data_IF_026683797298
#
_entry.id   IF_026683797298
#
_cell.length_a   1.000
_cell.length_b   1.000
_cell.length_c   1.000
_cell.angle_alpha   90.00
_cell.angle_beta   90.00
_cell.angle_gamma   90.00
#
_symmetry.space_group_name_H-M   'P 1'
#
loop_
_entity.id
_entity.type
_entity.pdbx_description
1 polymer ?
#
# COMPACT_ATOMS: atom_id res chain seq x y z
N UNK A 1 -6.88 -0.79 10.19
CA UNK A 1 -7.31 -1.76 9.99
C UNK A 1 -8.10 -2.75 8.76
N UNK A 2 -7.40 -3.65 8.12
CA UNK A 2 -7.21 -4.51 6.61
C UNK A 2 -8.72 -4.85 7.15
N UNK A 3 -9.30 -5.37 8.22
CA UNK A 3 -10.56 -6.08 8.40
C UNK A 3 -12.05 -4.96 7.86
N UNK A 4 -11.82 -3.66 7.90
CA UNK A 4 -12.65 -2.78 7.67
C UNK A 4 -12.88 -2.85 6.01
N UNK A 5 -11.48 -2.93 5.20
CA UNK A 5 -11.75 -2.99 3.97
C UNK A 5 -12.47 -3.89 3.51
N UNK A 6 -12.19 -5.55 4.06
CA UNK A 6 -13.15 -6.06 3.14
C UNK A 6 -14.55 -6.20 4.17
N UNK A 7 -15.17 -5.72 4.96
CA UNK A 7 -16.11 -5.23 5.06
C UNK A 7 -16.64 -3.87 4.63
N UNK A 8 -16.06 -3.01 4.11
CA UNK A 8 -16.29 -1.87 3.52
C UNK A 8 -16.82 -2.85 1.57
N UNK A 9 -15.85 -3.17 1.42
CA UNK A 9 -16.22 -4.03 0.29
C UNK A 9 -17.48 -5.13 -0.20
N UNK A 10 -17.92 -5.17 1.15
CA UNK A 10 -18.82 -5.95 1.03
C UNK A 10 -20.06 -5.18 1.09
N UNK A 11 -19.97 -4.19 1.79
CA UNK A 11 -21.53 -3.24 2.02
C UNK A 11 -21.41 -2.21 1.24
N UNK A 12 -20.44 -1.88 0.58
CA UNK A 12 -20.40 -1.05 -0.64
C UNK A 12 -19.59 -1.04 -2.25
N UNK A 13 -20.08 -0.39 -2.98
CA UNK A 13 -18.97 -0.81 -4.67
C UNK A 13 -18.01 0.33 -4.90
N UNK A 14 -18.25 1.28 -3.34
CA UNK A 14 -17.12 2.17 -3.74
C UNK A 14 -15.62 1.88 -3.90
N UNK A 15 -14.53 2.45 -4.39
CA UNK A 15 -13.28 2.14 -4.16
C UNK A 15 -12.89 2.65 -2.85
N UNK A 16 -11.96 1.74 -2.54
CA UNK A 16 -11.45 1.92 -1.28
C UNK A 16 -9.91 2.11 -1.77
N UNK A 17 -9.16 3.17 -1.04
CA UNK A 17 -7.85 2.97 -0.94
C UNK A 17 -7.18 3.42 0.10
N UNK A 18 -5.99 2.19 0.34
CA UNK A 18 -5.50 1.89 1.57
C UNK A 18 -4.26 3.01 1.98
N UNK A 19 -3.72 3.58 2.71
CA UNK A 19 -2.43 4.47 3.03
C UNK A 19 -1.58 3.81 4.04
N UNK A 20 -0.82 3.19 3.63
CA UNK A 20 0.10 2.41 4.32
C UNK A 20 1.11 3.08 4.94
N UNK A 21 1.76 4.25 4.34
CA UNK A 21 2.55 4.64 4.72
C UNK A 21 2.04 5.71 6.15
N UNK A 22 1.24 6.27 6.01
CA UNK A 22 0.71 7.12 6.95
C UNK A 22 0.17 5.89 8.10
N UNK A 23 -0.42 5.44 8.02
CA UNK A 23 -1.22 4.20 8.82
C UNK A 23 0.07 3.51 9.82
N UNK A 24 1.30 3.16 9.11
CA UNK A 24 2.36 2.36 9.48
C UNK A 24 3.30 3.36 10.52
N UNK A 25 3.89 4.47 9.33
CA UNK A 25 4.73 5.57 9.71
C UNK A 25 6.24 4.56 9.68
N UNK A 26 6.38 3.84 8.94
CA UNK A 26 7.70 3.24 8.75
C UNK A 26 7.68 2.35 7.89
N UNK A 27 8.67 2.88 7.07
CA UNK A 27 8.76 1.88 5.72
C UNK A 27 8.78 0.87 5.54
N UNK A 28 9.19 -0.23 6.54
CA UNK A 28 9.52 -1.52 6.61
C UNK A 28 7.67 -2.05 6.60
N UNK A 29 7.26 -1.33 7.56
CA UNK A 29 5.70 -1.80 7.00
C UNK A 29 5.31 -1.62 5.57
N UNK A 30 5.66 -0.75 4.88
CA UNK A 30 4.81 -0.18 4.10
C UNK A 30 4.54 -1.51 3.18
N UNK A 31 5.67 -2.35 2.76
CA UNK A 31 5.35 -3.47 1.69
C UNK A 31 4.70 -4.24 2.24
N UNK A 32 4.42 -4.94 3.59
CA UNK A 32 3.94 -5.85 3.73
C UNK A 32 2.27 -5.52 3.95
N UNK A 33 1.85 -4.21 4.63
CA UNK A 33 0.99 -4.19 4.69
C UNK A 33 -0.06 -3.30 3.51
N UNK A 34 0.97 -3.15 2.35
CA UNK A 34 0.43 -2.69 0.83
C UNK A 34 -0.02 -4.56 0.21
N UNK A 35 0.69 -5.44 0.35
CA UNK A 35 0.23 -6.42 -0.23
C UNK A 35 -0.54 -7.06 0.47
N UNK A 36 -0.63 -7.08 1.91
CA UNK A 36 -2.01 -7.43 2.76
C UNK A 36 -3.53 -6.40 2.14
N UNK A 37 -3.27 -5.53 1.94
CA UNK A 37 -3.98 -4.29 2.07
C UNK A 37 -5.18 -4.80 -0.02
N UNK A 38 -4.15 -5.17 -0.18
CA UNK A 38 -4.58 -5.69 -1.77
C UNK A 38 -4.96 -7.44 -1.89
N UNK A 39 -4.60 -8.05 -0.98
CA UNK A 39 -5.06 -9.31 -0.68
C UNK A 39 -6.51 -8.77 0.20
N UNK A 40 -6.52 -8.04 0.70
CA UNK A 40 -8.13 -7.77 1.70
C UNK A 40 -9.05 -7.04 0.74
N UNK A 41 -8.55 -6.16 -0.78
CA UNK A 41 -9.88 -6.38 -1.17
C UNK A 41 -9.32 -4.52 -1.51
N UNK A 42 -8.13 -4.15 -1.38
CA UNK A 42 -8.22 -2.71 -1.56
C UNK A 42 -8.30 -2.30 -3.00
N UNK A 43 -8.78 -1.08 -3.40
CA UNK A 43 -8.66 -0.80 -4.71
C UNK A 43 -7.65 -0.17 -4.94
N UNK A 44 -7.14 0.58 -4.43
CA UNK A 44 -5.89 1.09 -4.49
C UNK A 44 -4.69 1.53 -3.47
N UNK A 45 -3.42 1.89 -3.34
CA UNK A 45 -2.60 2.49 -2.35
C UNK A 45 -2.30 3.84 -2.51
N UNK A 46 -2.16 4.56 -1.04
CA UNK A 46 -1.34 5.55 -1.26
C UNK A 46 -0.11 5.12 -0.57
N UNK A 47 1.30 5.70 -1.62
CA UNK A 47 2.34 5.56 -0.73
C UNK A 47 3.45 6.80 -0.71
N UNK A 48 3.97 6.99 -0.32
CA UNK A 48 5.14 7.95 -0.53
C UNK A 48 6.35 7.59 -0.27
N UNK A 49 6.98 8.23 -1.46
CA UNK A 49 7.97 8.19 -2.19
C UNK A 49 8.78 8.97 -2.40
N UNK A 50 10.06 8.58 -1.61
CA UNK A 50 11.10 9.80 -2.14
C UNK A 50 12.81 9.38 -2.34
N UNK A 51 13.78 9.88 -3.39
CA UNK A 51 14.56 9.53 -3.79
C UNK A 51 15.48 9.20 -2.54
N UNK A 52 15.70 10.38 -1.88
CA UNK A 52 16.38 10.33 -0.20
C UNK A 52 15.68 10.37 1.09
N UNK A 53 14.36 9.48 1.72
CA UNK A 53 14.17 9.74 2.86
C UNK A 53 14.85 10.07 3.98
N UNK A 54 16.05 9.59 3.80
CA UNK A 54 17.09 9.92 5.07
C UNK A 54 17.07 12.18 4.47
N UNK A 55 16.83 12.46 4.08
CA UNK A 55 16.68 13.92 3.66
C UNK A 55 15.18 14.60 3.19
N UNK A 56 14.27 13.99 3.45
CA UNK A 56 12.89 14.54 3.45
C UNK A 56 12.80 15.03 4.86
N UNK A 57 11.74 16.65 4.26
CA UNK A 57 11.68 17.49 5.50
C UNK A 57 10.66 16.62 6.00
N UNK A 58 9.88 15.86 5.78
CA UNK A 58 8.97 15.23 6.63
C UNK A 58 8.26 13.65 5.94
N UNK A 59 7.98 13.07 6.52
CA UNK A 59 7.49 11.60 6.16
C UNK A 59 8.74 10.70 5.79
N UNK A 60 9.91 11.36 5.58
CA UNK A 60 10.95 10.11 5.59
C UNK A 60 10.93 9.04 6.28
N UNK A 61 10.71 8.25 7.38
CA UNK A 61 10.78 7.85 8.00
C UNK A 61 9.71 6.42 7.58
N UNK A 62 8.74 6.85 6.95
CA UNK A 62 7.61 6.40 6.36
C UNK A 62 7.72 6.26 4.64
N UNK A 63 9.05 6.92 4.22
CA UNK A 63 8.58 6.75 2.70
C UNK A 63 9.88 5.77 1.79
N UNK A 64 8.85 5.27 0.88
CA UNK A 64 10.19 3.90 0.27
C UNK A 64 10.94 4.79 -1.06
N UNK A 65 12.09 3.99 -0.86
CA UNK A 65 12.90 4.50 -2.70
C UNK A 65 12.09 4.03 -3.35
N UNK A 66 12.82 4.91 -4.73
CA UNK A 66 11.72 4.57 -5.84
C UNK A 66 12.20 3.25 -6.20
N UNK A 67 13.00 2.53 -6.06
CA UNK A 67 13.46 0.83 -6.03
C UNK A 67 12.75 -0.01 -5.09
N UNK A 68 12.57 0.35 -3.85
CA UNK A 68 11.65 -0.80 -3.30
C UNK A 68 9.99 -0.32 -3.38
N UNK A 69 9.44 1.06 -4.32
CA UNK A 69 8.52 1.13 -4.62
C UNK A 69 8.28 0.39 -5.98
N UNK A 70 8.91 0.56 -7.04
CA UNK A 70 8.83 -0.70 -8.42
C UNK A 70 9.16 -2.18 -7.99
N UNK A 71 9.88 -2.51 -6.76
CA UNK A 71 9.57 -3.93 -6.38
C UNK A 71 8.48 -4.14 -5.65
N UNK A 72 7.48 -3.32 -4.59
CA UNK A 72 6.39 -3.54 -4.46
C UNK A 72 5.03 -3.43 -5.13
N UNK A 73 5.48 -2.24 -6.59
CA UNK A 73 4.62 -2.50 -7.61
C UNK A 73 4.18 -4.06 -8.07
N UNK A 74 6.08 -4.39 -8.58
CA UNK A 74 5.85 -5.81 -9.07
C UNK A 74 4.80 -6.61 -8.51
N UNK A 75 5.55 -6.99 -7.07
CA UNK A 75 4.50 -7.49 -6.44
C UNK A 75 3.12 -7.45 -6.49
N UNK A 76 2.45 -6.30 -6.12
CA UNK A 76 0.91 -5.58 -6.20
C UNK A 76 0.36 -6.20 -7.06
N UNK A 77 1.42 -5.97 -8.90
CA UNK A 77 0.54 -6.31 -9.65
C UNK A 77 0.45 -7.96 -9.55
N UNK A 78 1.28 -8.79 -9.42
CA UNK A 78 1.11 -10.30 -9.00
C UNK A 78 -0.13 -10.77 -8.01
N UNK A 79 -0.28 -10.40 -7.16
CA UNK A 79 -1.12 -10.51 -6.03
C UNK A 79 -2.75 -9.93 -6.85
N UNK A 80 -2.77 -9.20 -7.80
CA UNK A 80 -3.92 -8.40 -7.99
C UNK A 80 -4.09 -9.24 -9.06
N UNK A 81 -3.39 -9.97 -9.86
CA UNK A 81 -4.12 -10.92 -10.90
C UNK A 81 -4.40 -12.43 -10.21
N UNK A 82 -3.99 -12.82 -8.78
CA UNK A 82 -4.23 -13.91 -8.27
C UNK A 82 -5.57 -13.84 -7.66
N UNK A 83 -5.82 -12.64 -7.52
CA UNK A 83 -7.64 -12.20 -7.06
C UNK A 83 -8.37 -11.46 -8.16
N UNK A 84 -7.98 -11.64 -9.10
CA UNK A 84 -8.98 -11.60 -10.27
C UNK A 84 -8.42 -10.09 -10.94
N UNK A 85 -7.92 -9.78 -10.69
CA UNK A 85 -7.81 -7.61 -11.04
C UNK A 85 -7.00 -7.59 -11.74
N UNK A 86 -6.76 -8.24 -12.64
CA UNK A 86 -5.22 -7.99 -13.44
C UNK A 86 -5.18 -6.41 -14.07
#
# INVERSE_FOLDING_TARGET
DLSAVAAIKELSHLPIIVDPSHGTGRWQMVRPMARAAIAAGADGLMIEVHPHPEMALSDGDQSLTPENFRELMDEVHRIAAVMGRA
#
